data_IF_994872034742
#
_entry.id   IF_994872034742
#
_cell.length_a   1.000
_cell.length_b   1.000
_cell.length_c   1.000
_cell.angle_alpha   90.00
_cell.angle_beta   90.00
_cell.angle_gamma   90.00
#
_symmetry.space_group_name_H-M   'P 1'
#
loop_
_entity.id
_entity.type
_entity.pdbx_description
1 polymer ?
#
# COMPACT_ATOMS: atom_id res chain seq x y z
N UNK A 1 -10.26 0.71 -29.64
CA UNK A 1 -10.87 0.26 -28.69
C UNK A 1 -9.61 0.41 -27.43
N UNK A 2 -8.48 -0.91 -27.42
CA UNK A 2 -7.88 -1.11 -26.53
C UNK A 2 -6.78 0.57 -25.73
N UNK A 3 -6.42 1.39 -27.19
CA UNK A 3 -5.82 2.70 -26.63
C UNK A 3 -6.86 3.73 -26.12
N UNK A 4 -8.13 3.96 -26.49
CA UNK A 4 -9.41 4.61 -25.85
C UNK A 4 -9.18 3.81 -24.58
N UNK A 5 -8.90 2.91 -24.15
CA UNK A 5 -9.32 2.11 -22.60
C UNK A 5 -7.84 2.61 -22.07
N UNK A 6 -6.90 2.54 -22.39
CA UNK A 6 -5.71 2.81 -21.82
C UNK A 6 -5.14 4.17 -21.50
N UNK A 7 -5.94 4.84 -22.64
CA UNK A 7 -5.96 6.69 -22.41
C UNK A 7 -6.99 7.12 -20.87
N UNK A 8 -8.26 6.22 -20.81
CA UNK A 8 -8.82 6.58 -19.88
C UNK A 8 -8.27 6.19 -18.83
N UNK A 9 -7.78 4.94 -18.47
CA UNK A 9 -7.10 4.19 -17.02
C UNK A 9 -5.94 5.47 -17.15
N UNK A 10 -5.01 5.98 -17.93
CA UNK A 10 -4.11 6.34 -17.50
C UNK A 10 -4.80 8.12 -16.65
N UNK A 11 -5.68 8.76 -17.68
CA UNK A 11 -6.55 9.56 -16.64
C UNK A 11 -7.03 9.37 -15.61
N UNK A 12 -7.89 8.78 -14.80
CA UNK A 12 -8.02 8.04 -13.77
C UNK A 12 -7.40 8.02 -12.89
N UNK A 13 -6.40 6.88 -13.17
CA UNK A 13 -4.81 7.16 -12.78
C UNK A 13 -4.18 8.63 -11.96
N UNK A 14 -4.07 9.57 -12.78
CA UNK A 14 -3.42 10.42 -12.39
C UNK A 14 -4.55 11.23 -11.81
N UNK A 15 -5.80 11.45 -11.92
CA UNK A 15 -6.21 12.13 -10.74
C UNK A 15 -6.66 11.44 -9.61
N UNK A 16 -6.74 10.30 -9.52
CA UNK A 16 -6.80 9.34 -8.45
C UNK A 16 -5.54 9.55 -7.38
N UNK A 17 -4.36 9.62 -8.00
CA UNK A 17 -3.15 9.46 -7.70
C UNK A 17 -3.14 11.12 -6.78
N UNK A 18 -3.77 12.44 -7.91
CA UNK A 18 -3.73 13.65 -6.98
C UNK A 18 -4.66 13.62 -6.06
N UNK A 19 -5.84 13.20 -6.02
CA UNK A 19 -6.99 13.36 -4.94
C UNK A 19 -5.76 12.77 -3.85
N UNK A 20 -5.20 11.62 -3.54
CA UNK A 20 -4.56 10.78 -2.44
C UNK A 20 -3.17 11.76 -2.18
N UNK A 21 -2.60 12.37 -2.97
CA UNK A 21 -1.76 13.67 -2.44
C UNK A 21 -2.50 14.40 -2.17
N UNK A 22 -3.26 15.15 -2.31
CA UNK A 22 -4.25 16.04 -1.75
C UNK A 22 -4.40 15.76 -0.37
N UNK A 23 -5.01 14.46 -0.20
CA UNK A 23 -5.18 14.05 1.19
C UNK A 23 -4.46 14.11 1.97
N UNK A 24 -2.88 13.30 1.87
CA UNK A 24 -1.50 13.30 2.34
C UNK A 24 -1.01 14.74 2.76
N UNK A 25 -1.38 15.06 1.49
CA UNK A 25 -0.97 16.90 2.10
C UNK A 25 -1.79 17.50 3.05
N UNK A 26 -2.89 17.29 3.14
CA UNK A 26 -4.07 17.64 4.41
C UNK A 26 -3.94 17.11 5.65
N UNK A 27 -3.50 15.84 5.60
CA UNK A 27 -3.51 15.04 6.40
C UNK A 27 -2.22 15.52 7.40
N UNK A 28 -0.77 15.82 6.76
CA UNK A 28 0.40 16.49 7.08
C UNK A 28 0.19 17.56 7.60
N UNK A 29 -0.52 18.61 7.38
CA UNK A 29 -0.83 19.76 7.53
C UNK A 29 -1.55 19.73 8.82
N UNK A 30 -2.85 19.28 8.96
CA UNK A 30 -3.45 19.05 9.94
C UNK A 30 -3.48 18.32 11.52
N UNK A 31 -2.75 17.19 10.99
CA UNK A 31 -2.61 16.21 12.04
C UNK A 31 -0.90 15.69 12.03
N UNK A 32 -0.79 15.58 13.54
CA UNK A 32 0.04 14.81 13.70
C UNK A 32 0.65 13.39 13.64
N UNK A 33 1.06 13.12 12.10
CA UNK A 33 1.80 11.34 11.90
C UNK A 33 2.61 10.66 13.09
N UNK A 34 1.96 9.84 13.36
CA UNK A 34 2.37 8.72 14.58
C UNK A 34 2.34 7.47 13.93
N UNK A 35 3.80 7.30 14.51
CA UNK A 35 3.56 5.21 14.97
C UNK A 35 2.24 5.00 15.84
N UNK A 36 1.33 3.98 15.63
CA UNK A 36 0.61 3.10 16.32
C UNK A 36 0.95 2.71 17.39
N UNK A 37 2.12 2.06 17.24
CA UNK A 37 2.99 0.92 18.21
C UNK A 37 4.19 1.24 18.34
N UNK A 38 4.49 0.48 19.43
CA UNK A 38 6.25 1.13 20.16
C UNK A 38 6.69 -0.20 19.23
N UNK A 39 6.28 -0.80 18.47
CA UNK A 39 7.36 -1.98 17.36
C UNK A 39 8.26 -1.10 16.65
N UNK A 40 6.78 -0.01 15.77
CA UNK A 40 7.51 0.38 14.56
C UNK A 40 8.47 1.42 14.80
N UNK A 41 8.60 2.09 16.33
CA UNK A 41 9.28 2.60 16.82
C UNK A 41 11.02 1.95 16.97
N UNK A 42 10.83 0.60 18.00
CA UNK A 42 11.92 -0.39 17.72
C UNK A 42 12.82 -1.08 16.32
N UNK A 43 11.68 -1.03 15.37
CA UNK A 43 12.19 -1.17 13.92
C UNK A 43 12.78 0.09 13.39
N UNK A 44 12.29 1.15 13.59
CA UNK A 44 13.29 2.24 13.21
C UNK A 44 14.50 2.48 13.93
N UNK A 45 14.56 2.52 15.41
CA UNK A 45 16.08 2.28 16.37
C UNK A 45 16.95 1.71 15.62
N UNK A 46 16.29 0.42 15.93
CA UNK A 46 17.12 -0.80 15.09
C UNK A 46 18.09 -0.69 13.61
N UNK A 47 17.13 -0.05 12.59
CA UNK A 47 17.64 0.10 11.36
C UNK A 47 18.42 1.40 11.06
N UNK A 48 17.86 2.58 11.84
CA UNK A 48 19.04 3.99 11.96
C UNK A 48 20.17 3.46 12.86
N UNK A 49 20.49 2.84 13.17
CA UNK A 49 21.94 3.11 14.08
C UNK A 49 21.81 3.85 15.55
N UNK A 50 20.53 4.09 15.79
CA UNK A 50 19.88 5.30 17.24
C UNK A 50 21.04 4.12 18.20
N UNK A 51 20.68 3.11 18.58
CA UNK A 51 21.74 2.15 19.33
C UNK A 51 23.03 1.60 19.10
N UNK A 52 23.73 2.28 18.24
CA UNK A 52 25.16 2.35 17.94
C UNK A 52 25.74 1.30 17.06
N UNK A 53 24.52 0.06 16.63
CA UNK A 53 24.85 -0.96 15.86
C UNK A 53 23.47 -0.66 14.83
N UNK A 54 24.06 -0.85 13.23
CA UNK A 54 22.99 -1.11 12.37
C UNK A 54 22.50 -2.85 12.40
N UNK A 55 21.25 -2.90 12.38
CA UNK A 55 20.95 -4.05 12.47
C UNK A 55 20.42 -4.69 11.35
N UNK A 56 20.60 -5.76 11.10
CA UNK A 56 20.27 -6.81 9.48
C UNK A 56 19.17 -7.60 9.53
N UNK A 57 18.99 -7.86 11.90
CA UNK A 57 18.21 -8.78 11.73
C UNK A 57 16.73 -8.12 12.29
N UNK A 58 15.50 -8.04 11.70
CA UNK A 58 14.50 -7.10 12.09
C UNK A 58 14.11 -8.10 13.13
N UNK A 59 12.76 -7.50 13.91
CA UNK A 59 11.95 -8.48 14.65
C UNK A 59 10.87 -8.88 13.67
N UNK A 60 10.43 -8.34 13.46
CA UNK A 60 9.11 -8.93 12.32
C UNK A 60 9.18 -8.90 11.27
N UNK A 61 10.14 -7.96 10.37
CA UNK A 61 10.39 -7.57 9.10
C UNK A 61 11.69 -9.08 8.60
N UNK A 62 11.45 -9.16 7.07
CA UNK A 62 12.00 -10.09 6.33
C UNK A 62 13.53 -9.09 6.36
N UNK A 63 14.64 -10.36 6.85
CA UNK A 63 15.98 -9.80 6.33
C UNK A 63 16.43 -8.36 5.08
N UNK A 64 15.78 -9.20 4.15
CA UNK A 64 15.87 -8.48 3.17
C UNK A 64 15.51 -6.47 3.03
N UNK A 65 14.48 -6.76 3.28
CA UNK A 65 13.93 -5.64 3.89
C UNK A 65 15.08 -4.45 4.45
N UNK A 66 15.30 -5.22 5.84
CA UNK A 66 16.01 -4.73 6.99
C UNK A 66 17.51 -4.35 6.40
N UNK A 67 17.89 -5.42 5.26
CA UNK A 67 19.36 -4.78 4.65
C UNK A 67 19.20 -3.79 3.55
N UNK A 68 18.20 -3.37 3.04
CA UNK A 68 17.73 -2.36 2.11
C UNK A 68 17.57 -0.78 3.38
N UNK A 69 16.74 -1.00 4.21
CA UNK A 69 16.87 0.25 5.20
C UNK A 69 17.57 0.49 5.84
N UNK A 70 18.92 -0.50 6.45
CA UNK A 70 19.78 -0.39 6.81
C UNK A 70 20.87 0.21 6.41
N UNK A 71 20.89 -0.07 4.57
CA UNK A 71 22.51 0.64 3.77
C UNK A 71 21.62 2.10 3.66
N UNK A 72 20.26 2.21 3.40
CA UNK A 72 19.36 3.93 3.25
C UNK A 72 19.69 4.53 4.23
N UNK A 73 19.92 4.03 5.43
CA UNK A 73 20.37 4.86 6.81
C UNK A 73 21.52 5.22 6.63
N UNK A 74 22.42 4.22 6.33
CA UNK A 74 24.11 4.46 6.48
C UNK A 74 24.26 5.96 5.76
N UNK A 75 23.34 5.69 4.15
CA UNK A 75 23.23 6.75 2.90
C UNK A 75 22.85 8.27 3.77
N UNK A 76 22.03 8.06 4.19
CA UNK A 76 21.69 9.43 4.41
C UNK A 76 20.66 8.88 6.01
N UNK A 77 21.54 9.51 7.20
CA UNK A 77 20.63 9.58 8.41
C UNK A 77 19.32 10.03 8.94
N UNK A 78 19.36 11.25 8.24
CA UNK A 78 18.78 12.41 8.47
C UNK A 78 17.48 11.85 7.82
N UNK A 79 16.65 11.43 6.93
CA UNK A 79 15.57 10.84 6.60
C UNK A 79 14.98 9.60 7.27
N UNK A 80 13.66 9.39 7.53
CA UNK A 80 13.20 8.02 8.48
C UNK A 80 12.62 7.39 7.18
N UNK A 81 13.40 6.72 6.73
CA UNK A 81 13.39 5.56 5.72
C UNK A 81 12.37 4.50 5.88
N UNK A 82 12.20 4.40 6.86
CA UNK A 82 10.85 3.29 7.74
C UNK A 82 9.73 3.86 7.52
N UNK A 83 9.51 5.15 7.76
CA UNK A 83 8.50 6.13 7.51
C UNK A 83 7.99 5.99 6.35
N UNK A 84 8.62 6.53 5.28
CA UNK A 84 9.31 7.15 3.83
C UNK A 84 8.45 5.61 3.29
N UNK A 85 9.11 4.44 3.45
CA UNK A 85 8.51 2.90 2.94
C UNK A 85 7.49 2.45 3.35
N UNK A 86 6.63 2.84 4.53
CA UNK A 86 5.25 2.64 4.75
C UNK A 86 3.95 3.60 4.15
N UNK A 87 4.86 4.96 3.72
CA UNK A 87 4.11 6.02 3.43
C UNK A 87 3.83 5.71 1.96
N UNK A 88 4.93 5.38 1.19
CA UNK A 88 4.79 5.02 -0.27
C UNK A 88 3.96 4.28 -0.45
N UNK A 89 4.21 2.75 -0.02
CA UNK A 89 3.61 1.86 0.12
C UNK A 89 1.98 2.08 0.18
N UNK A 90 1.61 2.67 1.50
CA UNK A 90 0.09 3.65 1.71
C UNK A 90 -0.16 4.14 0.19
N UNK A 91 0.15 4.95 -0.27
CA UNK A 91 0.16 5.83 -1.69
C UNK A 91 -0.11 5.02 -2.43
N UNK A 92 0.85 4.12 -2.93
CA UNK A 92 0.82 3.40 -3.80
C UNK A 92 -0.76 2.68 -3.60
N UNK A 93 -0.53 1.66 -2.97
CA UNK A 93 -2.03 0.68 -2.51
C UNK A 93 -3.32 1.40 -2.88
N UNK A 94 -3.13 2.78 -2.02
CA UNK A 94 -4.42 3.53 -2.39
C UNK A 94 -5.06 3.87 -3.72
N UNK A 95 -3.93 4.60 -4.89
CA UNK A 95 -3.90 4.48 -5.87
C UNK A 95 -4.32 3.76 -6.69
N UNK A 96 -3.89 2.30 -6.23
CA UNK A 96 -4.48 1.35 -7.29
C UNK A 96 -5.83 0.89 -7.08
N UNK A 97 -5.74 0.51 -5.66
CA UNK A 97 -7.66 0.63 -5.34
C UNK A 97 -8.43 1.44 -6.07
N UNK A 98 -8.29 2.56 -5.68
CA UNK A 98 -8.99 3.78 -6.51
C UNK A 98 -9.08 4.21 -8.26
N UNK A 99 -7.79 3.32 -8.41
CA UNK A 99 -7.90 3.61 -10.41
C UNK A 99 -9.02 2.00 -10.44
N UNK A 100 -8.86 1.20 -9.53
CA UNK A 100 -9.79 -0.41 -10.12
C UNK A 100 -11.02 0.18 -9.78
N UNK A 101 -11.59 0.84 -8.77
CA UNK A 101 -12.85 1.20 -8.40
C UNK A 101 -13.51 2.02 -9.47
N UNK A 102 -12.92 3.55 -10.06
CA UNK A 102 -13.24 4.17 -10.74
C UNK A 102 -13.18 3.58 -12.25
N UNK A 103 -12.60 2.91 -12.78
CA UNK A 103 -12.07 2.35 -13.93
C UNK A 103 -13.06 2.37 -14.74
N UNK A 104 -14.40 1.81 -14.22
CA UNK A 104 -15.99 1.50 -15.14
C UNK A 104 -16.97 2.73 -15.07
N UNK A 105 -16.29 3.40 -13.78
CA UNK A 105 -17.36 4.59 -12.67
C UNK A 105 -17.16 6.05 -13.17
N UNK A 106 -16.24 6.08 -13.83
CA UNK A 106 -15.39 7.62 -13.57
C UNK A 106 -16.26 8.67 -13.78
N UNK A 107 -17.76 9.09 -13.45
CA UNK A 107 -18.20 9.81 -13.21
C UNK A 107 -18.25 10.91 -12.44
N UNK A 108 -18.37 12.16 -11.76
CA UNK A 108 -18.29 13.18 -11.25
C UNK A 108 -18.37 12.53 -9.68
N UNK A 109 -19.72 11.65 -9.26
CA UNK A 109 -20.35 10.87 -8.36
C UNK A 109 -19.06 10.05 -7.95
N UNK A 110 -18.98 9.36 -8.66
CA UNK A 110 -17.69 8.03 -8.55
C UNK A 110 -16.28 8.72 -7.45
N UNK A 111 -15.64 9.94 -8.18
CA UNK A 111 -14.82 10.37 -7.67
C UNK A 111 -15.52 11.02 -6.32
N UNK A 112 -16.44 11.52 -6.14
CA UNK A 112 -16.67 12.23 -4.85
C UNK A 112 -16.84 11.05 -3.86
N UNK A 113 -17.42 9.96 -4.07
CA UNK A 113 -17.74 8.76 -3.11
C UNK A 113 -16.07 8.69 -3.10
N UNK A 114 -14.83 8.32 -4.43
CA UNK A 114 -13.89 7.99 -3.57
C UNK A 114 -13.05 8.51 -2.98
N UNK A 115 -13.42 10.23 -2.93
CA UNK A 115 -12.84 11.22 -1.90
C UNK A 115 -13.01 11.02 -0.56
N UNK A 116 -14.50 10.86 -0.87
CA UNK A 116 -14.73 10.40 0.82
C UNK A 116 -14.62 9.11 1.80
N UNK A 117 -14.11 8.18 0.85
CA UNK A 117 -13.88 6.68 0.73
C UNK A 117 -12.17 7.46 1.52
N UNK A 118 -11.42 7.94 0.71
CA UNK A 118 -10.17 7.63 0.47
C UNK A 118 -9.56 8.55 1.63
N UNK A 119 -10.51 10.01 2.09
CA UNK A 119 -10.39 10.42 3.41
C UNK A 119 -10.68 9.96 4.92
N UNK A 120 -11.35 9.11 4.54
CA UNK A 120 -11.82 8.45 6.19
C UNK A 120 -10.50 7.21 6.31
N UNK A 121 -10.75 6.42 5.35
CA UNK A 121 -9.87 4.64 4.95
C UNK A 121 -8.14 5.55 5.36
N UNK A 122 -7.85 6.20 4.27
CA UNK A 122 -6.45 6.78 4.00
C UNK A 122 -6.13 7.31 5.11
N UNK A 123 -6.74 8.65 5.44
CA UNK A 123 -6.52 9.44 6.86
C UNK A 123 -6.14 8.58 7.47
N UNK A 124 -6.95 7.71 8.30
CA UNK A 124 -6.95 6.82 9.39
C UNK A 124 -5.44 6.08 9.66
N UNK A 125 -5.30 5.52 8.31
CA UNK A 125 -4.01 4.83 8.15
C UNK A 125 -2.34 5.84 8.18
N UNK A 126 -2.64 6.99 7.53
CA UNK A 126 -1.59 7.79 7.52
C UNK A 126 -1.91 8.50 9.27
N UNK A 127 -2.38 8.70 9.79
CA UNK A 127 -2.27 9.43 11.27
C UNK A 127 -2.12 8.46 11.91
N UNK A 128 -2.23 7.06 12.09
CA UNK A 128 -1.43 5.64 12.43
C UNK A 128 -0.69 4.80 11.93
N UNK A 129 0.75 5.56 11.44
CA UNK A 129 1.41 4.37 10.53
C UNK A 129 1.96 3.11 11.67
N UNK A 130 1.57 2.07 11.14
CA UNK A 130 1.78 0.58 11.56
C UNK A 130 2.24 -0.04 10.12
N UNK A 131 3.46 -1.14 10.22
CA UNK A 131 3.80 -1.95 9.53
C UNK A 131 3.40 -3.09 8.93
N UNK A 132 2.20 -3.17 9.82
CA UNK A 132 0.95 -4.34 10.34
C UNK A 132 0.23 -3.99 9.34
N UNK A 133 -0.58 -2.85 9.62
CA UNK A 133 -1.68 -2.27 8.89
C UNK A 133 -1.39 -2.17 6.71
N UNK A 134 0.08 -1.77 6.82
CA UNK A 134 0.29 -1.66 5.42
C UNK A 134 0.98 -2.74 5.07
N UNK A 135 1.77 -3.83 5.32
CA UNK A 135 1.51 -4.82 5.05
C UNK A 135 0.01 -5.45 4.74
N UNK A 136 -0.56 -5.83 5.51
CA UNK A 136 -2.21 -6.01 4.60
C UNK A 136 -2.83 -5.52 4.38
N UNK A 137 -2.80 -4.77 3.50
CA UNK A 137 -2.85 -3.14 2.43
C UNK A 137 -2.39 -3.83 1.15
N UNK A 138 -1.18 -4.04 1.21
CA UNK A 138 -0.57 -4.53 0.06
C UNK A 138 -0.69 -6.26 -0.55
N UNK A 139 -1.19 -6.90 0.87
CA UNK A 139 -1.53 -8.16 0.37
C UNK A 139 -3.08 -7.66 -0.07
N UNK A 140 -4.26 -7.21 0.58
CA UNK A 140 -5.27 -6.93 0.01
C UNK A 140 -5.18 -6.18 -1.42
N UNK A 141 -4.07 -5.29 -1.74
CA UNK A 141 -4.14 -4.47 -3.06
C UNK A 141 -4.06 -5.77 -4.05
N UNK A 142 -3.28 -6.59 -3.83
CA UNK A 142 -2.25 -7.75 -5.06
C UNK A 142 -3.58 -8.33 -5.13
N UNK A 143 -4.72 -8.82 -4.27
CA UNK A 143 -5.71 -9.71 -4.38
C UNK A 143 -6.76 -9.18 -5.48
N UNK A 144 -6.72 -7.25 -4.78
CA UNK A 144 -7.74 -6.98 -6.00
C UNK A 144 -7.42 -6.80 -7.27
N UNK A 145 -6.03 -6.75 -7.77
CA UNK A 145 -5.94 -6.63 -9.29
C UNK A 145 -6.07 -7.84 -9.90
N UNK A 146 -5.80 -9.07 -8.84
CA UNK A 146 -5.86 -10.18 -9.26
C UNK A 146 -7.60 -10.24 -9.67
N UNK A 147 -8.44 -10.00 -8.61
CA UNK A 147 -9.92 -10.03 -9.23
C UNK A 147 -10.06 -8.98 -10.36
N UNK A 148 -9.85 -8.23 -10.34
CA UNK A 148 -10.11 -7.32 -11.52
C UNK A 148 -9.28 -7.45 -12.87
N UNK A 149 -8.06 -8.39 -12.80
CA UNK A 149 -8.36 -9.28 -13.98
C UNK A 149 -9.09 -10.02 -14.58
N UNK A 150 -9.72 -11.04 -12.97
CA UNK A 150 -10.42 -12.17 -13.58
C UNK A 150 -11.88 -11.75 -14.43
N UNK A 151 -12.52 -10.40 -13.39
CA UNK A 151 -13.36 -9.64 -14.36
C UNK A 151 -13.52 -9.30 -15.39
N UNK A 152 -11.88 -8.48 -16.03
CA UNK A 152 -12.29 -8.55 -17.53
C UNK A 152 -12.28 -9.41 -18.39
N UNK A 153 -11.94 -10.67 -17.67
CA UNK A 153 -11.18 -11.85 -18.35
C UNK A 153 -10.02 -11.60 -19.30
N UNK A 154 -9.13 -10.56 -18.64
CA UNK A 154 -7.72 -9.99 -19.34
C UNK A 154 -6.64 -10.49 -19.17
N UNK A 155 -5.95 -11.22 -19.25
CA UNK A 155 -4.87 -11.89 -18.60
C UNK A 155 -3.42 -10.91 -19.06
N UNK A 156 -3.37 -9.72 -17.96
CA UNK A 156 -2.12 -8.82 -18.55
C UNK A 156 -0.88 -9.46 -17.23
N UNK A 157 0.52 -9.82 -18.30
CA UNK A 157 1.37 -10.21 -17.58
C UNK A 157 1.84 -9.14 -16.91
N UNK A 158 1.43 -7.88 -17.35
CA UNK A 158 2.42 -6.71 -16.51
C UNK A 158 1.34 -6.96 -14.86
N UNK A 159 0.13 -6.08 -15.24
CA UNK A 159 -0.40 -6.46 -13.90
C UNK A 159 0.07 -7.70 -12.62
N UNK A 160 0.11 -8.59 -13.45
CA UNK A 160 0.19 -10.16 -12.88
C UNK A 160 1.33 -9.91 -11.67
N UNK A 161 2.50 -9.46 -12.70
CA UNK A 161 3.65 -9.19 -11.94
C UNK A 161 3.66 -8.40 -11.05
N UNK A 162 2.85 -7.30 -10.95
CA UNK A 162 3.03 -6.09 -10.24
C UNK A 162 2.24 -6.58 -8.83
N UNK A 163 0.80 -7.12 -9.32
CA UNK A 163 0.39 -8.12 -7.66
C UNK A 163 0.64 -9.12 -6.74
N UNK A 164 1.84 -9.67 -7.56
CA UNK A 164 3.11 -10.87 -7.13
C UNK A 164 4.17 -9.94 -6.61
N UNK A 165 4.49 -8.43 -6.74
CA UNK A 165 5.29 -7.87 -6.27
C UNK A 165 4.46 -7.28 -5.37
N UNK A 166 3.30 -6.38 -4.93
CA UNK A 166 2.97 -5.87 -4.18
C UNK A 166 2.52 -7.20 -3.19
N UNK A 167 2.22 -8.57 -3.42
CA UNK A 167 2.17 -9.88 -2.41
C UNK A 167 3.29 -10.12 -1.79
N UNK A 168 4.59 -10.48 -2.40
CA UNK A 168 5.81 -10.77 -1.88
C UNK A 168 5.85 -9.57 -0.82
N UNK A 169 6.00 -8.50 -0.85
CA UNK A 169 6.61 -7.00 -0.11
C UNK A 169 5.18 -7.27 1.36
N UNK A 170 3.94 -7.36 0.88
CA UNK A 170 3.19 -7.37 1.94
C UNK A 170 3.92 -8.80 3.05
N UNK A 171 3.84 -9.64 2.50
CA UNK A 171 4.21 -10.95 3.00
C UNK A 171 5.76 -10.78 4.01
N UNK A 172 6.96 -9.92 3.32
CA UNK A 172 7.95 -9.82 3.23
C UNK A 172 8.24 -8.39 4.69
N UNK A 173 6.77 -7.73 4.79
CA UNK A 173 6.79 -6.48 5.92
C UNK A 173 6.04 -7.82 7.58
N UNK A 174 4.98 -8.61 7.18
CA UNK A 174 4.86 -9.35 7.95
C UNK A 174 3.86 -10.65 7.69
N UNK A 175 4.28 -11.69 7.90
CA UNK A 175 3.47 -12.93 7.19
C UNK A 175 2.19 -12.82 7.89
N UNK A 176 1.92 -12.51 8.99
CA UNK A 176 0.45 -12.75 10.27
C UNK A 176 -0.44 -12.25 9.19
N UNK A 177 -0.13 -11.02 8.57
CA UNK A 177 -0.97 -10.29 7.67
C UNK A 177 -1.77 -10.65 6.86
N UNK A 178 -1.11 -11.79 6.21
CA UNK A 178 -1.93 -12.53 5.25
C UNK A 178 -2.84 -13.38 5.85
N UNK A 179 -2.81 -14.33 6.94
CA UNK A 179 -3.93 -15.01 8.02
C UNK A 179 -5.12 -13.89 8.38
N UNK A 180 -4.99 -12.60 8.23
CA UNK A 180 -6.17 -11.97 8.98
C UNK A 180 -6.65 -11.69 7.58
N UNK A 181 -5.78 -11.57 5.99
CA UNK A 181 -6.57 -11.03 5.03
C UNK A 181 -7.48 -12.15 4.28
N UNK A 182 -6.70 -13.76 4.23
CA UNK A 182 -7.34 -14.60 3.52
C UNK A 182 -8.48 -15.40 3.46
N UNK A 183 -9.16 -15.20 4.92
CA UNK A 183 -10.46 -15.49 4.78
C UNK A 183 -11.90 -14.66 4.32
N UNK A 184 -11.08 -13.16 3.97
CA UNK A 184 -12.08 -12.66 3.23
C UNK A 184 -11.73 -13.15 1.55
N UNK A 185 -10.68 -13.31 1.14
CA UNK A 185 -10.53 -13.63 -0.25
C UNK A 185 -11.10 -15.18 -0.19
N UNK A 186 -11.16 -15.99 0.57
CA UNK A 186 -11.70 -17.72 0.36
C UNK A 186 -13.37 -17.27 0.01
N UNK A 187 -14.10 -16.24 0.93
CA UNK A 187 -15.13 -16.03 0.44
C UNK A 187 -15.62 -15.66 -0.74
N UNK A 188 -15.13 -14.90 -0.91
CA UNK A 188 -14.74 -14.50 -2.70
C UNK A 188 -14.72 -15.44 -3.53
N UNK A 189 -13.80 -16.31 -3.50
CA UNK A 189 -13.44 -17.33 -4.47
C UNK A 189 -14.23 -18.61 -4.62
N UNK A 190 -14.95 -18.63 -3.11
CA UNK A 190 -15.96 -19.61 -3.46
C UNK A 190 -17.22 -18.84 -4.07
N UNK A 191 -17.83 -18.01 -3.53
CA UNK A 191 -18.67 -17.30 -4.54
C UNK A 191 -18.51 -17.34 -5.86
N UNK A 192 -17.18 -17.22 -6.60
CA UNK A 192 -16.70 -16.95 -8.17
C UNK A 192 -16.86 -18.66 -8.37
N UNK A 193 -16.60 -19.44 -7.85
CA UNK A 193 -16.36 -21.18 -8.08
C UNK A 193 -18.25 -21.62 -8.14
N UNK A 194 -18.81 -20.99 -7.09
CA UNK A 194 -20.44 -21.47 -7.21
C UNK A 194 -21.25 -20.96 -8.36
#
# INVERSE_FOLDING_TARGET
MKDMLKNIINKTYFKVAIINLVIFGIANILFNIKYEQVDDMIIYSLYSGLDSTYNIHGIYIYPLICLVLSNLYKICSIINWHTVLLLSMQFICFTVIGTILLKNKSSKVGYILYTIFASICYTSLLLLIQYTSVSALLIATAFFIIFDMQEEKSFSKRKKVFADILFVLGIMIRLQSLMIILPFFIVYLVYIIL
#
